data_IF_765675575254
#
_entry.id   IF_765675575254
#
_cell.length_a   1.000
_cell.length_b   1.000
_cell.length_c   1.000
_cell.angle_alpha   90.00
_cell.angle_beta   90.00
_cell.angle_gamma   90.00
#
_symmetry.space_group_name_H-M   'P 1'
#
loop_
_entity.id
_entity.type
_entity.pdbx_description
1 polymer ?
#
# COMPACT_ATOMS: atom_id res chain seq x y z
N UNK A 1 -8.77 -23.97 -18.65
CA UNK A 1 -8.32 -23.10 -19.10
C UNK A 1 -7.09 -22.14 -19.07
N UNK A 2 -5.93 -22.29 -18.29
CA UNK A 2 -5.18 -21.63 -17.91
C UNK A 2 -3.66 -21.68 -18.06
N UNK A 3 -3.59 -21.88 -19.44
CA UNK A 3 -2.30 -21.47 -20.11
C UNK A 3 -1.43 -20.38 -20.61
N UNK A 4 -1.95 -19.17 -19.81
CA UNK A 4 -1.39 -17.91 -20.31
C UNK A 4 -0.96 -17.30 -18.82
N UNK A 5 -0.99 -18.12 -17.47
CA UNK A 5 -0.89 -18.03 -15.88
C UNK A 5 0.11 -18.50 -15.53
N UNK A 6 1.09 -17.80 -15.19
CA UNK A 6 2.15 -18.22 -14.66
C UNK A 6 2.30 -19.63 -13.66
N UNK A 7 2.61 -20.45 -14.02
CA UNK A 7 2.43 -22.43 -13.13
C UNK A 7 2.55 -21.47 -11.68
N UNK A 8 3.89 -20.82 -11.45
CA UNK A 8 3.59 -21.13 -9.74
C UNK A 8 2.25 -20.16 -8.97
N UNK A 9 1.93 -19.03 -10.01
CA UNK A 9 0.23 -18.72 -9.36
C UNK A 9 -0.81 -19.30 -9.06
N UNK A 10 -1.09 -20.40 -9.78
CA UNK A 10 -1.54 -21.60 -9.57
C UNK A 10 -1.56 -22.49 -8.07
N UNK A 11 -0.30 -22.20 -7.55
CA UNK A 11 -0.23 -22.41 -6.08
C UNK A 11 -0.40 -21.85 -4.64
N UNK A 12 -0.43 -20.29 -5.07
CA UNK A 12 -0.49 -19.10 -4.12
C UNK A 12 -1.65 -19.03 -3.87
N UNK A 13 -1.65 -18.83 -2.35
CA UNK A 13 -3.02 -18.98 -1.80
C UNK A 13 -3.75 -17.68 -1.40
N UNK A 14 -5.04 -17.34 -1.22
CA UNK A 14 -5.66 -16.04 -1.96
C UNK A 14 -5.22 -15.54 -0.58
N UNK A 15 -4.81 -13.94 -1.10
CA UNK A 15 -4.81 -13.32 0.08
C UNK A 15 -6.13 -13.57 1.17
N UNK A 16 -6.06 -12.99 2.31
CA UNK A 16 -6.98 -12.93 3.11
C UNK A 16 -7.05 -11.66 3.95
N UNK A 17 -8.03 -10.54 3.33
CA UNK A 17 -7.94 -9.38 3.70
C UNK A 17 -8.77 -9.18 5.25
N UNK A 18 -8.62 -8.00 5.79
CA UNK A 18 -9.28 -7.67 7.10
C UNK A 18 -10.60 -7.62 6.94
N UNK A 19 -11.70 -7.65 7.62
CA UNK A 19 -12.58 -7.46 7.31
C UNK A 19 -13.46 -6.09 7.64
N UNK A 20 -14.04 -5.35 6.22
CA UNK A 20 -14.13 -4.04 6.26
C UNK A 20 -15.07 -3.39 7.23
N UNK A 21 -14.71 -2.21 8.20
CA UNK A 21 -15.39 -1.82 9.12
C UNK A 21 -16.88 -1.85 9.56
N UNK A 22 -17.38 -1.90 8.05
CA UNK A 22 -18.51 -1.72 7.70
C UNK A 22 -19.47 -3.12 7.80
N UNK A 23 -19.08 -4.01 7.70
CA UNK A 23 -18.99 -5.82 7.30
C UNK A 23 -18.91 -5.93 8.80
N UNK A 24 -17.69 -5.70 9.76
CA UNK A 24 -17.20 -5.94 10.94
C UNK A 24 -19.27 -5.50 11.55
N UNK A 25 -19.10 -4.19 11.43
CA UNK A 25 -20.10 -3.53 12.07
C UNK A 25 -21.88 -4.09 12.05
N UNK A 26 -22.00 -4.51 11.01
CA UNK A 26 -22.97 -5.15 10.82
C UNK A 26 -23.30 -6.48 11.11
N UNK A 27 -21.94 -6.93 11.07
CA UNK A 27 -21.46 -8.71 11.55
C UNK A 27 -22.17 -8.64 12.94
N UNK A 28 -21.74 -7.51 14.03
CA UNK A 28 -21.58 -7.59 15.39
C UNK A 28 -23.06 -6.75 15.81
N UNK A 29 -23.76 -6.15 15.12
CA UNK A 29 -24.98 -5.99 15.45
C UNK A 29 -24.81 -3.95 16.34
N UNK A 30 -23.46 -3.71 16.13
CA UNK A 30 -23.14 -2.55 16.82
C UNK A 30 -23.09 -1.40 15.64
N UNK A 31 -22.52 0.07 15.96
CA UNK A 31 -23.26 0.84 15.40
C UNK A 31 -21.58 1.22 15.23
N UNK A 32 -21.32 2.09 14.04
CA UNK A 32 -19.64 1.76 14.16
C UNK A 32 -19.18 2.91 14.91
N UNK A 33 -20.05 3.62 15.89
CA UNK A 33 -19.78 4.65 16.75
C UNK A 33 -19.21 3.87 18.02
N UNK A 34 -19.93 2.50 17.98
CA UNK A 34 -19.41 1.44 19.68
C UNK A 34 -18.89 0.92 19.32
N UNK A 35 -17.77 0.78 18.32
CA UNK A 35 -17.16 -0.13 17.75
C UNK A 35 -15.06 0.43 18.26
N UNK A 36 -14.39 0.45 18.60
CA UNK A 36 -12.96 0.88 19.32
C UNK A 36 -11.99 -0.36 18.23
N UNK A 37 -11.25 0.30 17.05
CA UNK A 37 -10.51 -0.51 15.81
C UNK A 37 -8.90 -0.07 16.38
N UNK A 38 -8.33 -1.34 16.42
CA UNK A 38 -7.19 -1.64 16.75
C UNK A 38 -5.80 -2.19 16.23
N UNK A 39 -6.64 -2.92 15.56
CA UNK A 39 -6.30 -3.81 14.69
C UNK A 39 -4.79 -3.58 13.41
N UNK A 40 -4.96 -2.50 13.04
CA UNK A 40 -4.67 -2.26 11.79
C UNK A 40 -3.04 -1.29 11.91
N UNK A 41 -2.74 -0.87 13.41
CA UNK A 41 -2.01 0.77 13.06
C UNK A 41 -2.55 1.80 12.34
N UNK A 42 -4.24 2.00 12.12
CA UNK A 42 -4.55 3.20 11.82
C UNK A 42 -4.17 4.34 12.92
N UNK A 43 -3.91 5.62 12.48
CA UNK A 43 -3.81 6.98 13.30
C UNK A 43 -5.25 7.47 13.78
N UNK A 44 -4.87 7.20 15.17
CA UNK A 44 -6.46 7.67 16.23
C UNK A 44 -6.87 8.61 15.82
N UNK A 45 -6.53 9.82 15.39
CA UNK A 45 -6.74 11.17 15.27
C UNK A 45 -7.48 11.60 13.90
N UNK A 46 -6.98 10.59 13.05
CA UNK A 46 -7.56 11.28 11.51
C UNK A 46 -6.44 12.20 11.26
N UNK A 47 -6.40 12.79 9.84
CA UNK A 47 -5.60 13.31 9.20
C UNK A 47 -5.61 14.66 9.80
N UNK A 48 -4.52 15.34 9.76
CA UNK A 48 -4.09 16.75 9.80
C UNK A 48 -4.98 17.58 9.37
N UNK A 49 -6.09 18.51 10.02
CA UNK A 49 -7.13 19.66 9.50
C UNK A 49 -7.05 20.10 7.72
N UNK A 50 -5.06 20.82 7.58
CA UNK A 50 -4.89 20.89 6.37
C UNK A 50 -5.05 19.65 5.36
N UNK A 51 -5.03 18.99 5.82
CA UNK A 51 -4.95 17.74 4.50
C UNK A 51 -6.66 17.56 4.30
N UNK A 52 -7.56 17.74 5.23
CA UNK A 52 -8.91 17.59 4.95
C UNK A 52 -9.22 18.59 4.21
N UNK A 53 -8.64 20.11 4.40
CA UNK A 53 -9.27 21.05 3.63
C UNK A 53 -8.60 21.07 2.16
N UNK A 54 -7.51 20.35 2.07
CA UNK A 54 -6.59 20.64 0.65
C UNK A 54 -7.38 19.63 -0.02
N UNK A 55 -7.99 18.57 0.58
CA UNK A 55 -8.89 17.31 -0.18
C UNK A 55 -10.31 18.10 -0.41
N UNK A 56 -11.19 18.74 -0.12
CA UNK A 56 -11.96 19.21 -0.08
C UNK A 56 -12.25 20.62 -0.89
N UNK A 57 -11.05 21.07 -1.05
CA UNK A 57 -10.54 22.35 -2.07
C UNK A 57 -9.86 21.66 -3.20
N UNK A 58 -9.39 20.40 -3.73
CA UNK A 58 -8.70 19.86 -4.70
C UNK A 58 -9.54 20.31 -5.90
N UNK A 59 -8.54 21.02 -6.80
CA UNK A 59 -8.96 21.69 -8.22
C UNK A 59 -8.26 20.50 -9.48
N UNK A 60 -9.81 20.12 -9.85
CA UNK A 60 -9.28 19.48 -11.19
C UNK A 60 -9.21 17.99 -11.23
N UNK A 61 -9.89 17.44 -9.91
CA UNK A 61 -9.94 16.28 -9.77
C UNK A 61 -10.33 14.77 -10.84
N UNK A 62 -10.69 14.81 -11.76
CA UNK A 62 -11.17 14.12 -13.10
C UNK A 62 -9.65 14.53 -14.17
N UNK A 63 -8.77 15.59 -14.36
CA UNK A 63 -7.60 15.50 -14.88
C UNK A 63 -6.88 14.34 -14.06
N UNK A 64 -5.90 13.74 -15.21
CA UNK A 64 -4.72 13.00 -14.37
C UNK A 64 -3.75 13.71 -13.95
N UNK A 65 -3.06 13.59 -12.76
CA UNK A 65 -2.81 14.08 -11.78
C UNK A 65 -0.73 14.57 -12.35
N UNK A 66 -0.04 14.94 -11.99
CA UNK A 66 1.32 14.43 -12.64
C UNK A 66 2.59 13.69 -12.40
N UNK A 67 2.63 12.96 -13.76
CA UNK A 67 3.07 11.39 -13.30
C UNK A 67 4.34 11.34 -12.38
N UNK A 68 5.13 12.58 -12.33
CA UNK A 68 6.50 12.27 -11.76
C UNK A 68 6.13 12.86 -10.12
N UNK A 69 5.29 13.28 -9.84
CA UNK A 69 4.70 13.63 -8.20
C UNK A 69 5.43 14.77 -8.07
N UNK A 70 5.99 15.46 -9.08
CA UNK A 70 7.36 16.45 -8.53
C UNK A 70 6.94 17.29 -7.48
N UNK A 71 5.50 17.67 -6.98
CA UNK A 71 5.48 18.54 -5.49
C UNK A 71 5.78 17.92 -4.57
N UNK A 72 5.11 16.63 -4.75
CA UNK A 72 5.10 15.48 -3.42
C UNK A 72 7.48 15.47 -3.25
N UNK A 73 7.31 14.91 -4.08
CA UNK A 73 9.20 14.59 -4.26
C UNK A 73 10.01 15.85 -4.05
N UNK A 74 10.02 16.78 -4.40
CA UNK A 74 10.77 18.20 -3.69
C UNK A 74 10.17 18.36 -2.04
N UNK A 75 8.93 18.23 -1.78
CA UNK A 75 8.65 18.32 -0.55
C UNK A 75 9.58 17.76 0.88
N UNK A 76 9.41 15.71 -0.06
CA UNK A 76 10.18 15.04 0.51
C UNK A 76 11.75 15.52 0.07
N UNK A 77 12.43 15.78 -0.76
CA UNK A 77 13.67 16.32 -0.97
C UNK A 77 13.99 17.17 -0.12
N UNK A 78 13.36 18.16 0.69
CA UNK A 78 13.69 19.46 0.85
C UNK A 78 13.46 18.60 2.96
N UNK A 79 12.66 18.03 3.14
CA UNK A 79 12.65 17.03 4.67
C UNK A 79 14.14 16.21 4.90
N UNK A 80 14.41 15.42 3.98
CA UNK A 80 14.92 14.57 3.96
C UNK A 80 16.30 14.70 3.73
N UNK A 81 16.30 15.72 2.93
CA UNK A 81 18.25 16.38 2.90
C UNK A 81 18.48 15.95 1.36
N UNK A 82 17.64 14.96 0.81
CA UNK A 82 17.81 13.90 -0.33
C UNK A 82 17.99 14.37 -1.70
N UNK A 83 18.88 14.41 -2.42
CA UNK A 83 17.64 14.57 -3.68
C UNK A 83 16.74 14.20 -4.35
N UNK A 84 16.11 14.74 -4.98
CA UNK A 84 14.58 13.78 -5.99
C UNK A 84 15.21 13.13 -6.77
N UNK A 85 15.95 12.54 -7.25
CA UNK A 85 16.24 11.69 -7.86
C UNK A 85 16.62 10.34 -6.75
N UNK A 86 16.66 10.65 -5.51
CA UNK A 86 17.00 9.58 -4.96
C UNK A 86 15.56 8.58 -3.98
N UNK A 87 14.62 10.04 -4.77
CA UNK A 87 12.89 9.54 -4.14
C UNK A 87 11.88 9.14 -5.42
N UNK A 88 11.09 8.26 -4.98
CA UNK A 88 10.43 7.59 -5.99
C UNK A 88 9.21 7.55 -5.31
N UNK A 89 7.78 8.51 -5.76
CA UNK A 89 6.08 8.15 -4.75
C UNK A 89 5.69 7.20 -5.66
N UNK A 90 5.08 6.40 -4.53
CA UNK A 90 4.05 5.44 -5.08
C UNK A 90 2.83 5.27 -3.93
N UNK A 91 1.76 4.21 -4.89
CA UNK A 91 0.71 4.76 -4.21
C UNK A 91 0.85 3.64 -2.99
N UNK A 92 1.72 3.92 -1.97
CA UNK A 92 1.71 3.01 -0.71
C UNK A 92 3.17 2.14 -0.72
N UNK A 93 3.54 1.75 0.21
CA UNK A 93 4.74 1.29 0.32
C UNK A 93 4.73 -0.31 -0.42
N UNK A 94 4.28 -0.92 -0.21
CA UNK A 94 3.47 -2.10 -1.22
C UNK A 94 3.93 -2.45 -2.05
N UNK A 95 3.31 -1.20 -3.05
CA UNK A 95 4.03 -0.82 -4.22
C UNK A 95 5.54 -1.04 -4.78
N UNK A 96 6.02 -0.14 -3.89
CA UNK A 96 7.13 0.02 -3.86
C UNK A 96 8.04 -1.28 -3.54
N UNK A 97 7.97 -2.38 -2.85
CA UNK A 97 8.53 -3.24 -2.27
C UNK A 97 7.73 -4.44 -3.58
N UNK A 98 6.84 -4.48 -4.03
CA UNK A 98 6.64 -5.10 -5.13
C UNK A 98 7.63 -4.84 -6.52
N UNK A 99 7.58 -3.59 -6.80
CA UNK A 99 8.49 -3.12 -7.94
C UNK A 99 10.09 -3.26 -7.41
N UNK A 100 10.68 -3.50 -6.46
CA UNK A 100 11.61 -3.64 -5.74
C UNK A 100 12.17 -4.88 -6.28
N UNK A 101 10.86 -6.06 -5.85
CA UNK A 101 11.06 -7.59 -6.62
C UNK A 101 11.18 -7.55 -7.95
N UNK A 102 10.11 -7.24 -8.61
CA UNK A 102 10.44 -7.14 -9.91
C UNK A 102 11.77 -6.67 -10.68
N UNK A 103 12.21 -5.93 -10.14
CA UNK A 103 13.64 -5.22 -10.49
C UNK A 103 14.90 -5.81 -10.42
N UNK A 104 14.67 -6.73 -9.19
CA UNK A 104 15.64 -7.41 -8.63
C UNK A 104 15.63 -8.86 -8.87
N UNK A 105 14.44 -9.51 -8.65
CA UNK A 105 14.16 -11.11 -8.44
C UNK A 105 13.97 -11.91 -9.97
N UNK A 106 14.51 -13.16 -10.39
CA UNK A 106 14.23 -14.33 -11.38
C UNK A 106 13.42 -15.00 -10.75
N UNK A 107 12.88 -15.77 -11.61
CA UNK A 107 12.14 -17.42 -11.26
C UNK A 107 13.21 -18.28 -10.83
N UNK A 108 13.01 -18.53 -9.02
CA UNK A 108 13.96 -19.30 -8.42
C UNK A 108 15.05 -18.63 -7.87
N UNK A 109 15.18 -17.70 -7.77
CA UNK A 109 15.75 -16.50 -6.77
C UNK A 109 15.03 -17.08 -5.23
N UNK A 110 16.05 -16.58 -4.03
CA UNK A 110 15.06 -15.86 -2.54
C UNK A 110 15.72 -15.30 -2.30
N UNK A 111 14.38 -14.59 -1.23
CA UNK A 111 14.89 -13.85 -0.35
C UNK A 111 14.63 -14.25 0.86
N UNK A 112 15.88 -13.43 1.40
CA UNK A 112 15.95 -13.66 3.10
C UNK A 112 14.75 -12.76 3.94
N UNK A 113 14.25 -13.36 4.56
CA UNK A 113 13.07 -12.61 5.21
C UNK A 113 13.12 -13.47 6.83
N UNK A 114 12.42 -12.47 8.13
CA UNK A 114 12.28 -12.48 9.14
C UNK A 114 11.06 -12.61 9.97
N UNK A 115 10.20 -13.53 9.75
CA UNK A 115 9.25 -13.84 10.47
C UNK A 115 9.24 -13.90 11.79
N UNK A 116 8.42 -13.04 12.87
CA UNK A 116 6.85 -12.52 12.61
C UNK A 116 7.42 -11.20 12.20
N UNK A 117 7.44 -10.75 10.61
CA UNK A 117 7.54 -9.42 9.72
C UNK A 117 6.37 -9.48 9.17
N UNK A 118 6.32 -8.04 8.23
CA UNK A 118 5.33 -8.08 7.33
C UNK A 118 4.95 -8.98 6.44
N UNK A 119 3.81 -9.49 6.47
CA UNK A 119 3.36 -11.19 5.31
C UNK A 119 3.53 -10.52 4.31
N UNK A 120 3.22 -9.45 3.28
CA UNK A 120 3.66 -8.75 1.83
C UNK A 120 4.99 -9.15 1.09
N UNK A 121 6.17 -9.14 2.23
CA UNK A 121 7.69 -9.55 1.47
C UNK A 121 7.10 -11.21 1.22
N UNK A 122 6.98 -12.36 1.74
CA UNK A 122 6.04 -13.77 1.38
C UNK A 122 5.25 -13.67 0.07
N UNK A 123 4.45 -12.95 0.22
CA UNK A 123 2.94 -12.37 -0.71
C UNK A 123 4.01 -12.04 -2.14
N UNK A 124 4.13 -11.31 -1.94
CA UNK A 124 5.08 -10.17 -3.27
C UNK A 124 6.17 -11.40 -4.30
N UNK A 125 7.33 -11.96 -3.07
CA UNK A 125 8.24 -12.71 -3.87
C UNK A 125 7.66 -13.95 -4.20
N UNK A 126 6.30 -14.63 -4.12
CA UNK A 126 5.44 -15.67 -4.17
C UNK A 126 4.35 -15.15 -5.61
N UNK A 127 4.37 -13.92 -5.66
CA UNK A 127 4.13 -13.59 -7.34
C UNK A 127 4.94 -13.28 -8.10
N UNK A 128 5.96 -12.83 -7.73
CA UNK A 128 6.85 -12.33 -8.78
C UNK A 128 7.58 -13.42 -9.47
#
# INVERSE_FOLDING_TARGET
GCGFIRKHLLDLAPYKPIEPFEVLSAKLGRSPKEIVKLDANEYLYGPPPEVMESLGGMDFPNIYPDPESRRLRAALSEDSGLSMDYILAGCGADELIDLIMCCTLEGGDKIVDCPPTLTMYAFDAAVS
#
